data_IF_649617669792
#
_entry.id   IF_649617669792
#
_cell.length_a   1.000
_cell.length_b   1.000
_cell.length_c   1.000
_cell.angle_alpha   90.00
_cell.angle_beta   90.00
_cell.angle_gamma   90.00
#
_symmetry.space_group_name_H-M   'P 1'
#
loop_
_entity.id
_entity.type
_entity.pdbx_description
1 polymer ?
#
# COMPACT_ATOMS: atom_id res chain seq x y z
N UNK A 1 -21.87 -9.39 -2.43
CA UNK A 1 -23.10 -8.78 -2.52
C UNK A 1 -23.41 -9.48 -3.83
N UNK A 2 -24.65 -9.43 -4.34
CA UNK A 2 -25.09 -10.07 -5.19
C UNK A 2 -25.08 -9.27 -6.51
N UNK A 3 -24.74 -10.36 -7.47
CA UNK A 3 -23.81 -9.73 -8.63
C UNK A 3 -22.70 -9.44 -8.92
N UNK A 4 -21.51 -9.44 -7.72
CA UNK A 4 -20.30 -9.75 -7.78
C UNK A 4 -19.71 -10.82 -8.53
N UNK A 5 -18.87 -10.35 -9.37
CA UNK A 5 -17.95 -11.16 -10.18
C UNK A 5 -16.57 -11.55 -9.30
N UNK A 6 -16.82 -12.76 -9.06
CA UNK A 6 -15.63 -14.02 -8.35
C UNK A 6 -14.53 -14.31 -9.12
N UNK A 7 -13.52 -14.64 -8.28
CA UNK A 7 -12.95 -15.82 -9.65
C UNK A 7 -12.06 -16.69 -7.90
N UNK A 8 -12.37 -18.06 -8.51
CA UNK A 8 -12.08 -19.01 -7.59
C UNK A 8 -10.69 -19.08 -7.69
N UNK A 9 -10.01 -19.55 -5.94
CA UNK A 9 -8.69 -19.48 -5.61
C UNK A 9 -7.89 -21.05 -5.58
N UNK A 10 -8.89 -22.04 -5.33
CA UNK A 10 -8.67 -23.28 -5.21
C UNK A 10 -9.31 -24.41 -6.03
N UNK A 11 -9.00 -25.49 -5.68
CA UNK A 11 -9.92 -26.40 -7.03
C UNK A 11 -10.45 -27.11 -5.85
N UNK A 12 -11.99 -27.23 -6.29
CA UNK A 12 -13.23 -27.49 -5.57
C UNK A 12 -13.51 -28.72 -6.33
N UNK A 13 -14.07 -28.70 -7.23
CA UNK A 13 -14.65 -29.84 -8.00
C UNK A 13 -14.53 -29.40 -9.42
N UNK A 14 -13.28 -29.96 -9.74
CA UNK A 14 -12.71 -31.01 -11.74
C UNK A 14 -13.99 -30.73 -12.13
N UNK A 15 -15.09 -31.91 -12.17
CA UNK A 15 -16.45 -32.57 -13.05
C UNK A 15 -16.84 -31.25 -13.22
N UNK A 16 -17.38 -30.42 -12.09
CA UNK A 16 -18.19 -29.22 -11.83
C UNK A 16 -17.80 -28.01 -12.61
N UNK A 17 -16.34 -27.92 -12.92
CA UNK A 17 -15.53 -27.32 -13.64
C UNK A 17 -15.20 -26.11 -12.44
N UNK A 18 -14.92 -26.47 -10.98
CA UNK A 18 -15.51 -25.33 -9.78
C UNK A 18 -13.41 -25.09 -9.64
N UNK A 19 -12.64 -25.08 -10.95
CA UNK A 19 -11.17 -24.91 -10.79
C UNK A 19 -10.68 -23.63 -10.20
N UNK A 20 -9.51 -23.56 -9.69
CA UNK A 20 -8.52 -22.24 -9.53
C UNK A 20 -8.44 -21.51 -11.03
N UNK A 21 -8.71 -20.14 -10.68
CA UNK A 21 -9.21 -19.04 -11.87
C UNK A 21 -10.50 -19.16 -12.55
N UNK A 22 -11.10 -20.07 -12.22
CA UNK A 22 -12.71 -20.35 -12.58
C UNK A 22 -13.27 -19.11 -12.42
N UNK A 23 -13.89 -18.38 -13.23
CA UNK A 23 -14.96 -17.01 -12.50
C UNK A 23 -16.08 -17.07 -12.57
N UNK A 24 -16.71 -16.56 -11.80
CA UNK A 24 -18.29 -16.40 -11.43
C UNK A 24 -18.91 -15.25 -11.10
N UNK A 25 -20.50 -15.59 -11.10
CA UNK A 25 -20.95 -14.06 -10.50
C UNK A 25 -21.87 -15.00 -9.14
N UNK A 26 -21.56 -14.07 -8.39
CA UNK A 26 -22.64 -14.66 -7.10
C UNK A 26 -23.71 -14.03 -7.32
N UNK A 27 -25.01 -14.93 -7.84
CA UNK A 27 -26.20 -15.38 -7.75
C UNK A 27 -27.17 -14.76 -6.26
N UNK A 28 -26.70 -15.65 -5.22
CA UNK A 28 -27.49 -15.45 -3.96
C UNK A 28 -26.66 -15.77 -2.61
N UNK A 29 -26.87 -15.28 -1.76
CA UNK A 29 -25.93 -15.65 -0.11
C UNK A 29 -27.15 -15.83 0.55
N UNK A 30 -27.05 -17.69 1.00
CA UNK A 30 -27.89 -17.87 1.86
C UNK A 30 -27.04 -18.14 3.17
N UNK A 31 -28.38 -17.41 4.13
CA UNK A 31 -27.71 -17.53 5.75
C UNK A 31 -28.40 -18.25 6.42
N UNK A 32 -28.04 -18.85 7.82
CA UNK A 32 -28.46 -19.25 8.85
C UNK A 32 -30.05 -18.80 9.28
N UNK A 33 -30.94 -19.12 9.30
CA UNK A 33 -32.07 -18.58 9.92
C UNK A 33 -32.11 -17.84 11.28
N UNK A 34 -31.05 -18.70 12.17
CA UNK A 34 -31.23 -18.50 13.12
C UNK A 34 -30.39 -17.35 13.67
N UNK A 35 -29.82 -16.36 13.14
CA UNK A 35 -28.55 -15.54 13.53
C UNK A 35 -29.35 -14.25 13.20
N UNK A 36 -29.65 -13.27 14.55
CA UNK A 36 -30.34 -11.75 13.86
C UNK A 36 -29.26 -11.39 13.63
N UNK A 37 -28.81 -11.23 11.97
CA UNK A 37 -27.53 -10.91 11.33
C UNK A 37 -28.20 -9.96 11.26
N UNK A 38 -27.50 -8.58 11.81
CA UNK A 38 -26.89 -7.59 11.75
C UNK A 38 -26.09 -7.59 10.35
N UNK A 39 -26.65 -7.45 9.44
CA UNK A 39 -25.94 -7.19 7.99
C UNK A 39 -25.47 -5.27 8.15
N UNK A 40 -23.97 -5.40 7.54
CA UNK A 40 -23.84 -3.84 7.66
C UNK A 40 -24.83 -3.05 6.50
N UNK A 41 -25.60 -2.31 6.82
CA UNK A 41 -26.67 -2.45 6.19
C UNK A 41 -26.63 -0.77 5.43
N UNK A 42 -25.19 -0.43 5.54
CA UNK A 42 -24.56 0.89 5.11
C UNK A 42 -23.57 0.63 4.33
N UNK A 43 -23.45 1.54 3.24
CA UNK A 43 -22.15 1.56 2.60
C UNK A 43 -20.68 2.04 3.49
N UNK A 44 -20.71 2.29 4.90
CA UNK A 44 -19.50 2.17 5.49
C UNK A 44 -19.69 1.30 6.79
N UNK A 45 -18.72 0.33 6.54
CA UNK A 45 -18.21 -1.05 7.20
C UNK A 45 -17.29 0.18 7.67
N UNK A 46 -17.02 0.94 8.71
CA UNK A 46 -16.41 1.28 9.48
C UNK A 46 -16.22 0.11 10.91
N UNK A 47 -15.12 -0.65 11.05
CA UNK A 47 -14.99 -1.18 11.74
C UNK A 47 -14.63 -0.56 12.99
N UNK A 48 -15.33 0.23 13.73
CA UNK A 48 -14.91 1.10 15.13
C UNK A 48 -14.66 -0.41 16.33
N UNK A 49 -13.11 -0.47 16.44
CA UNK A 49 -12.87 -1.07 17.93
C UNK A 49 -12.67 -2.47 17.37
N UNK A 50 -11.46 -2.69 17.19
CA UNK A 50 -10.72 -4.16 16.92
C UNK A 50 -10.65 -5.18 18.91
N UNK A 51 -11.25 -4.34 19.73
CA UNK A 51 -11.24 -5.40 20.86
C UNK A 51 -12.94 -5.97 21.34
N UNK A 52 -13.99 -6.11 20.51
CA UNK A 52 -14.61 -6.73 20.56
C UNK A 52 -14.66 -7.47 19.56
N UNK A 53 -14.74 -9.32 19.97
CA UNK A 53 -15.05 -10.22 18.91
C UNK A 53 -16.31 -9.73 18.47
N UNK A 54 -16.37 -9.90 17.36
CA UNK A 54 -17.63 -9.56 16.53
C UNK A 54 -17.08 -10.45 15.84
N UNK A 55 -18.60 -11.42 15.86
CA UNK A 55 -18.34 -12.87 15.19
C UNK A 55 -19.41 -12.22 14.34
N UNK A 56 -18.57 -12.04 12.92
CA UNK A 56 -19.18 -11.39 11.59
C UNK A 56 -19.29 -13.06 11.24
N UNK A 57 -21.03 -13.66 11.33
CA UNK A 57 -21.59 -14.69 10.98
C UNK A 57 -21.34 -14.79 9.49
N UNK A 58 -20.56 -15.89 8.88
CA UNK A 58 -19.93 -16.61 7.83
C UNK A 58 -21.64 -16.54 7.06
N UNK A 59 -22.05 -16.40 5.91
CA UNK A 59 -22.54 -17.22 5.29
C UNK A 59 -22.66 -18.73 5.02
N UNK A 60 -24.09 -19.30 4.91
CA UNK A 60 -23.62 -20.83 5.32
C UNK A 60 -23.09 -21.16 4.00
N UNK A 61 -23.74 -20.87 2.97
CA UNK A 61 -23.43 -21.31 1.47
C UNK A 61 -23.58 -19.88 0.53
N UNK A 62 -22.70 -19.74 -0.81
CA UNK A 62 -23.43 -19.06 -1.76
C UNK A 62 -23.44 -19.70 -3.38
N UNK A 63 -24.48 -19.21 -3.55
CA UNK A 63 -24.60 -19.18 -5.33
C UNK A 63 -23.92 -18.38 -6.17
N UNK A 64 -23.67 -19.59 -6.90
CA UNK A 64 -22.42 -18.92 -8.17
C UNK A 64 -22.81 -18.99 -9.38
N UNK A 65 -23.08 -18.29 -10.33
CA UNK A 65 -23.62 -18.30 -12.02
C UNK A 65 -22.25 -18.78 -12.63
N UNK A 66 -21.51 -19.72 -12.90
CA UNK A 66 -20.65 -19.61 -14.17
C UNK A 66 -21.14 -19.36 -15.48
N UNK A 67 -19.47 -19.23 -16.07
CA UNK A 67 -19.69 -18.64 -17.54
C UNK A 67 -20.55 -19.65 -18.61
N UNK A 68 -20.79 -20.99 -18.23
CA UNK A 68 -21.65 -21.61 -18.67
C UNK A 68 -22.95 -21.78 -18.64
N UNK A 69 -23.14 -20.85 -17.80
CA UNK A 69 -24.74 -20.89 -17.28
C UNK A 69 -25.07 -21.43 -15.82
N UNK A 70 -24.18 -22.86 -15.44
CA UNK A 70 -24.62 -23.45 -14.32
C UNK A 70 -24.40 -22.92 -13.18
N UNK A 71 -25.15 -23.22 -12.15
CA UNK A 71 -24.89 -22.74 -11.06
C UNK A 71 -24.59 -23.95 -9.59
N UNK A 72 -23.50 -23.18 -9.26
CA UNK A 72 -22.51 -23.80 -8.33
C UNK A 72 -22.93 -23.36 -6.63
N UNK A 73 -23.23 -24.43 -5.76
CA UNK A 73 -23.24 -23.88 -4.42
C UNK A 73 -21.98 -24.33 -3.36
N UNK A 74 -21.60 -23.17 -3.24
CA UNK A 74 -20.11 -23.40 -2.23
C UNK A 74 -20.24 -22.85 -0.95
N UNK A 75 -19.71 -23.98 -0.41
CA UNK A 75 -19.63 -23.93 1.00
C UNK A 75 -18.35 -23.24 1.75
N UNK A 76 -18.07 -22.43 3.17
CA UNK A 76 -17.48 -21.82 3.62
C UNK A 76 -16.32 -23.29 3.97
N UNK A 77 -14.66 -23.08 3.42
CA UNK A 77 -13.64 -24.05 2.88
C UNK A 77 -12.63 -23.59 4.60
N UNK A 78 -11.87 -24.57 4.98
CA UNK A 78 -11.04 -24.10 6.49
C UNK A 78 -9.81 -24.66 5.90
N UNK A 79 -8.97 -23.43 5.86
CA UNK A 79 -7.59 -24.04 5.73
C UNK A 79 -6.69 -23.74 6.47
N UNK A 80 -5.84 -24.62 7.23
CA UNK A 80 -4.58 -24.81 7.94
C UNK A 80 -3.34 -24.25 7.34
N UNK A 81 -2.88 -23.85 8.42
CA UNK A 81 -1.13 -22.73 7.96
C UNK A 81 -0.40 -23.05 9.38
N UNK A 82 0.93 -22.75 9.12
CA UNK A 82 1.62 -22.25 10.01
C UNK A 82 1.98 -21.21 10.14
N UNK A 83 2.28 -20.22 10.92
CA UNK A 83 2.24 -18.81 11.06
C UNK A 83 4.10 -18.68 11.38
N UNK A 84 4.63 -17.74 11.02
CA UNK A 84 6.20 -17.61 10.81
C UNK A 84 6.66 -18.07 12.38
N UNK A 85 6.12 -18.33 13.28
CA UNK A 85 6.04 -18.68 14.92
C UNK A 85 6.13 -20.30 15.20
N UNK A 86 5.72 -20.89 13.70
CA UNK A 86 5.83 -22.65 13.78
C UNK A 86 4.02 -22.88 14.37
N UNK A 87 3.13 -21.88 14.65
CA UNK A 87 1.72 -22.04 15.28
C UNK A 87 1.20 -22.70 14.44
N UNK A 88 0.14 -23.70 14.17
CA UNK A 88 -0.95 -23.99 13.74
C UNK A 88 -1.72 -22.62 13.40
N UNK A 89 -2.72 -21.91 12.22
CA UNK A 89 -3.77 -21.31 12.45
C UNK A 89 -4.58 -21.90 11.26
N UNK A 90 -6.00 -22.08 11.69
CA UNK A 90 -6.77 -22.29 10.61
C UNK A 90 -7.52 -21.34 10.25
N UNK A 91 -8.07 -21.30 9.32
CA UNK A 91 -8.91 -20.11 9.19
C UNK A 91 -10.35 -20.93 7.83
N UNK A 92 -11.52 -20.64 8.46
CA UNK A 92 -12.58 -20.74 7.71
C UNK A 92 -13.01 -19.75 6.77
N UNK A 93 -13.05 -20.19 5.35
CA UNK A 93 -13.65 -18.75 4.36
C UNK A 93 -13.86 -19.00 2.80
N UNK A 94 -14.97 -18.61 2.55
CA UNK A 94 -15.07 -19.01 1.08
C UNK A 94 -13.89 -18.86 0.21
N UNK A 95 -13.42 -19.85 -0.73
CA UNK A 95 -12.04 -19.96 -1.24
C UNK A 95 -12.33 -18.98 -2.77
N UNK A 96 -12.91 -17.67 -2.13
CA UNK A 96 -13.28 -16.41 -3.39
C UNK A 96 -12.60 -15.46 -3.55
N UNK A 97 -12.21 -15.09 -4.72
CA UNK A 97 -11.50 -12.98 -4.58
C UNK A 97 -12.40 -12.44 -5.61
N UNK A 98 -12.62 -11.43 -5.25
CA UNK A 98 -13.12 -10.34 -6.39
C UNK A 98 -12.00 -10.09 -7.89
N UNK A 99 -13.66 -10.93 -8.79
CA UNK A 99 -13.14 -10.43 -10.18
C UNK A 99 -12.99 -9.59 -11.08
N UNK A 100 -12.71 -8.42 -10.59
CA UNK A 100 -12.60 -7.10 -11.55
C UNK A 100 -11.32 -6.57 -11.69
N UNK A 101 -10.27 -7.09 -10.77
CA UNK A 101 -8.91 -6.69 -11.22
C UNK A 101 -8.16 -7.33 -11.03
N UNK A 102 -6.64 -7.74 -11.45
CA UNK A 102 -5.85 -9.14 -10.69
C UNK A 102 -4.76 -8.54 -11.23
N UNK A 103 -3.71 -8.72 -10.44
CA UNK A 103 -1.94 -7.91 -10.68
C UNK A 103 -1.43 -9.14 -11.84
N UNK A 104 -0.44 -8.29 -12.65
CA UNK A 104 0.00 -9.08 -13.25
C UNK A 104 0.50 -10.32 -12.81
N UNK A 105 1.53 -9.81 -11.69
CA UNK A 105 1.99 -11.11 -10.37
C UNK A 105 1.19 -11.93 -10.23
N UNK A 106 -0.09 -11.80 -10.11
CA UNK A 106 -0.67 -12.95 -9.40
C UNK A 106 -1.76 -13.64 -10.93
N UNK A 107 -1.67 -13.35 -12.03
CA UNK A 107 -2.14 -13.91 -13.33
C UNK A 107 -1.32 -14.69 -13.82
N UNK A 108 -0.24 -14.86 -13.17
CA UNK A 108 1.47 -15.43 -13.90
C UNK A 108 0.53 -17.51 -13.40
N UNK A 109 1.37 -17.62 -14.51
CA UNK A 109 0.28 -19.66 -15.00
C UNK A 109 -0.89 -19.44 -14.71
N UNK A 110 -1.56 -18.27 -15.10
CA UNK A 110 -2.88 -18.78 -14.87
C UNK A 110 -3.38 -18.65 -16.31
N UNK A 111 -4.23 -19.26 -16.46
CA UNK A 111 -5.32 -18.60 -18.03
C UNK A 111 -6.51 -18.38 -17.65
N UNK A 112 -6.79 -17.25 -18.62
CA UNK A 112 -8.12 -16.53 -18.75
C UNK A 112 -8.94 -16.32 -19.85
N UNK A 113 -9.89 -16.78 -20.05
CA UNK A 113 -10.88 -16.52 -21.24
C UNK A 113 -10.82 -14.73 -21.81
N UNK A 114 -11.09 -14.25 -20.84
CA UNK A 114 -11.48 -12.68 -21.04
C UNK A 114 -10.52 -11.67 -20.15
N UNK A 115 -9.69 -10.83 -20.73
CA UNK A 115 -8.43 -10.41 -19.25
C UNK A 115 -8.46 -9.04 -20.52
N UNK A 116 -8.64 -7.68 -19.94
CA UNK A 116 -8.78 -6.04 -20.47
C UNK A 116 -7.51 -5.96 -19.70
N UNK A 117 -6.36 -5.45 -20.72
CA UNK A 117 -4.76 -4.77 -19.73
C UNK A 117 -5.06 -3.46 -20.78
N UNK A 118 -5.07 -2.06 -19.81
CA UNK A 118 -4.38 -1.01 -20.43
C UNK A 118 -3.01 -1.00 -20.24
N UNK A 119 -2.89 -0.95 -21.77
CA UNK A 119 -1.18 -0.57 -21.89
C UNK A 119 -0.78 1.38 -22.26
N UNK A 120 -1.43 1.78 -21.96
CA UNK A 120 -1.26 3.49 -22.18
C UNK A 120 -0.07 3.74 -21.23
N UNK A 121 0.94 4.01 -21.62
CA UNK A 121 2.21 4.46 -20.76
C UNK A 121 3.11 3.51 -20.67
N UNK A 122 2.97 1.99 -21.21
CA UNK A 122 4.11 1.28 -21.19
C UNK A 122 5.44 1.16 -22.35
N UNK A 123 6.36 1.30 -22.16
CA UNK A 123 6.97 1.36 -23.16
C UNK A 123 7.86 -0.14 -23.29
N UNK A 124 7.34 -0.82 -23.99
CA UNK A 124 7.16 -2.40 -24.23
C UNK A 124 9.02 -2.85 -24.99
N UNK A 125 9.83 -3.37 -23.93
CA UNK A 125 10.66 -4.11 -24.81
C UNK A 125 10.82 -5.14 -25.45
N UNK A 126 11.34 -5.55 -26.33
CA UNK A 126 10.75 -6.84 -27.81
C UNK A 126 11.08 -8.05 -26.72
N UNK A 127 11.67 -7.84 -25.40
CA UNK A 127 11.73 -9.29 -24.55
C UNK A 127 10.54 -9.82 -23.36
N UNK A 128 9.97 -8.87 -23.24
CA UNK A 128 8.54 -9.34 -22.04
C UNK A 128 7.50 -10.08 -22.89
N UNK A 129 7.87 -11.11 -23.57
CA UNK A 129 6.97 -12.29 -24.19
C UNK A 129 6.06 -12.85 -23.32
N UNK A 130 6.19 -12.76 -22.28
CA UNK A 130 5.72 -13.49 -20.82
C UNK A 130 3.66 -13.47 -20.56
N UNK A 131 3.42 -12.23 -21.04
CA UNK A 131 1.95 -12.02 -20.64
C UNK A 131 1.11 -11.98 -21.54
N UNK A 132 1.38 -12.04 -23.16
CA UNK A 132 0.21 -12.12 -23.98
C UNK A 132 0.05 -13.58 -24.40
N UNK A 133 0.61 -14.65 -23.58
CA UNK A 133 0.28 -16.07 -24.27
C UNK A 133 -1.12 -16.52 -23.39
N UNK A 134 -2.16 -15.80 -22.69
CA UNK A 134 -2.70 -16.80 -21.76
C UNK A 134 -4.72 -16.47 -22.44
N UNK A 135 -4.64 -15.78 -23.39
CA UNK A 135 -5.70 -15.93 -23.96
C UNK A 135 -6.17 -16.97 -25.13
N UNK A 136 -7.21 -17.98 -24.54
CA UNK A 136 -7.69 -19.13 -25.95
C UNK A 136 -8.59 -18.86 -27.33
N UNK A 137 -8.89 -17.57 -26.86
CA UNK A 137 -10.43 -17.48 -27.69
C UNK A 137 -10.24 -15.79 -28.57
N UNK A 138 -9.93 -16.67 -30.35
CA UNK A 138 -10.02 -15.83 -31.43
C UNK A 138 -11.37 -15.80 -31.72
N UNK A 139 -12.13 -15.37 -31.05
CA UNK A 139 -13.68 -14.40 -31.46
C UNK A 139 -14.23 -13.39 -30.94
N UNK A 140 -14.05 -12.63 -32.45
CA UNK A 140 -14.54 -11.27 -32.53
C UNK A 140 -15.51 -11.25 -31.32
N UNK A 141 -15.43 -9.82 -30.78
CA UNK A 141 -16.75 -8.67 -30.36
C UNK A 141 -17.05 -7.67 -31.41
N UNK A 142 -18.07 -7.77 -31.86
CA UNK A 142 -18.81 -6.28 -32.88
C UNK A 142 -19.00 -5.49 -32.48
N UNK A 143 -18.41 -4.89 -33.23
CA UNK A 143 -18.63 -2.92 -34.32
C UNK A 143 -18.84 -2.20 -32.45
N UNK A 144 -17.84 -1.59 -32.17
CA UNK A 144 -17.51 -0.16 -32.02
C UNK A 144 -16.74 0.55 -31.52
N UNK A 145 -15.48 0.43 -31.78
CA UNK A 145 -14.33 1.34 -31.02
C UNK A 145 -13.39 1.85 -32.06
N UNK A 146 -12.36 2.66 -32.30
CA UNK A 146 -11.78 3.47 -33.80
C UNK A 146 -10.52 2.16 -33.93
N UNK A 147 -10.23 1.89 -34.57
CA UNK A 147 -9.02 1.80 -35.50
C UNK A 147 -7.62 1.77 -34.49
N UNK A 148 -7.16 0.22 -34.07
CA UNK A 148 -5.41 0.08 -34.31
C UNK A 148 -4.81 -0.93 -35.08
N UNK A 149 -4.65 -0.28 -36.05
CA UNK A 149 -3.98 -1.77 -37.03
C UNK A 149 -2.99 -2.54 -36.22
N UNK A 150 -3.26 -3.82 -36.76
CA UNK A 150 -2.44 -4.91 -36.62
C UNK A 150 -0.73 -4.57 -37.01
N UNK A 151 0.03 -4.42 -36.24
CA UNK A 151 1.64 -4.64 -36.07
C UNK A 151 2.11 -5.89 -35.97
N UNK A 152 2.30 -6.96 -37.08
CA UNK A 152 3.07 -7.90 -37.37
C UNK A 152 4.76 -7.04 -37.64
N UNK A 153 6.14 -7.50 -37.02
CA UNK A 153 6.88 -7.41 -37.18
C UNK A 153 8.05 -8.46 -36.99
N UNK A 154 8.44 -9.12 -37.41
CA UNK A 154 9.61 -9.65 -38.42
C UNK A 154 10.52 -8.69 -38.04
N UNK A 155 11.82 -9.88 -37.85
CA UNK A 155 13.04 -9.48 -37.10
C UNK A 155 14.07 -8.79 -38.32
N UNK A 156 14.12 -7.46 -38.08
CA UNK A 156 15.76 -7.30 -39.31
C UNK A 156 16.39 -6.18 -37.87
N UNK A 157 17.71 -6.97 -37.99
CA UNK A 157 18.64 -6.00 -37.31
C UNK A 157 19.01 -3.98 -37.68
N UNK A 158 19.18 -3.07 -37.31
CA UNK A 158 19.83 -2.28 -37.33
C UNK A 158 19.93 -1.44 -36.06
N UNK A 159 21.26 -1.05 -35.72
CA UNK A 159 21.43 -0.45 -34.35
C UNK A 159 21.07 1.31 -34.74
N UNK A 160 20.60 1.55 -33.33
CA UNK A 160 20.54 2.48 -32.98
C UNK A 160 20.42 3.24 -31.70
N UNK A 161 21.13 3.94 -31.37
CA UNK A 161 22.00 4.43 -29.99
C UNK A 161 21.33 4.94 -28.96
N UNK A 162 21.82 4.54 -27.67
CA UNK A 162 21.31 4.62 -26.42
C UNK A 162 20.50 5.87 -26.39
N UNK A 163 19.64 5.74 -25.54
CA UNK A 163 18.48 6.73 -24.88
C UNK A 163 17.80 5.70 -23.62
N UNK A 164 18.57 5.10 -22.88
CA UNK A 164 17.79 4.24 -21.66
C UNK A 164 17.06 4.87 -20.84
N UNK A 165 15.88 5.01 -20.44
CA UNK A 165 15.34 5.66 -19.07
C UNK A 165 14.99 4.50 -18.77
N UNK A 166 15.12 4.57 -16.84
CA UNK A 166 14.60 2.96 -16.11
C UNK A 166 13.92 3.31 -15.58
N UNK A 167 13.02 2.02 -15.31
CA UNK A 167 12.31 1.77 -14.08
C UNK A 167 11.62 3.03 -12.68
N UNK A 168 11.62 3.98 -13.08
CA UNK A 168 11.07 5.39 -11.95
C UNK A 168 9.41 5.04 -11.43
N UNK A 169 9.16 4.30 -10.39
CA UNK A 169 10.29 4.20 -9.25
C UNK A 169 9.64 3.56 -7.71
N UNK A 170 10.01 2.56 -7.33
CA UNK A 170 9.81 1.45 -6.62
C UNK A 170 9.26 1.92 -5.19
N UNK A 171 9.46 3.12 -4.70
CA UNK A 171 8.92 3.88 -3.19
C UNK A 171 8.43 4.90 -4.17
N UNK A 172 6.66 5.22 -3.42
CA UNK A 172 5.81 6.56 -3.77
C UNK A 172 6.66 7.27 -3.11
N UNK A 173 7.49 8.61 -3.37
CA UNK A 173 7.68 9.71 -3.07
C UNK A 173 7.46 10.60 -4.21
N UNK A 174 6.54 11.38 -3.57
CA UNK A 174 5.80 12.82 -4.75
C UNK A 174 6.82 13.86 -4.30
N UNK A 175 7.39 14.29 -5.47
CA UNK A 175 7.58 15.63 -5.61
C UNK A 175 7.15 16.44 -4.86
N UNK A 176 7.39 17.39 -3.64
CA UNK A 176 7.11 18.78 -3.69
C UNK A 176 6.74 19.75 -4.60
N UNK A 177 6.05 20.29 -4.75
CA UNK A 177 5.77 21.48 -5.62
C UNK A 177 5.47 22.83 -5.06
N UNK A 178 4.75 22.95 -3.48
CA UNK A 178 4.76 23.79 -2.80
C UNK A 178 5.04 22.99 -1.42
N UNK A 179 4.70 24.42 -0.21
CA UNK A 179 5.29 23.82 0.96
C UNK A 179 3.79 23.33 1.86
N UNK A 180 3.26 21.71 1.03
CA UNK A 180 2.52 20.93 1.55
C UNK A 180 3.23 19.53 1.74
N UNK A 181 4.41 19.87 3.27
CA UNK A 181 5.01 18.92 3.32
C UNK A 181 4.29 18.05 4.14
N UNK A 182 3.01 18.43 4.95
CA UNK A 182 2.05 17.11 5.87
C UNK A 182 1.64 16.55 4.78
N UNK A 183 1.33 16.70 3.19
CA UNK A 183 0.26 16.02 2.32
C UNK A 183 1.53 14.87 1.74
N UNK A 184 2.61 14.91 1.45
CA UNK A 184 3.41 14.29 0.67
C UNK A 184 4.45 13.32 2.14
N UNK A 185 4.82 13.84 3.36
CA UNK A 185 4.73 12.98 4.38
C UNK A 185 3.88 12.13 4.52
N UNK A 186 2.83 12.38 4.99
CA UNK A 186 1.71 10.93 4.62
C UNK A 186 1.50 10.07 3.46
N UNK A 187 1.61 10.82 2.17
CA UNK A 187 1.58 9.78 1.24
C UNK A 187 2.73 8.53 1.45
N UNK A 188 3.81 9.21 1.54
CA UNK A 188 4.93 8.32 1.92
C UNK A 188 4.92 7.82 2.68
N UNK A 189 4.74 8.27 4.03
CA UNK A 189 4.29 7.32 5.15
C UNK A 189 3.75 6.32 4.91
N UNK A 190 2.48 6.01 4.37
CA UNK A 190 1.51 5.13 4.11
C UNK A 190 1.68 4.55 2.60
N UNK A 191 2.50 4.91 1.84
CA UNK A 191 2.76 4.62 0.21
C UNK A 191 1.07 4.53 -0.69
N UNK A 192 0.70 5.57 -0.09
CA UNK A 192 -1.00 5.62 -0.95
C UNK A 192 -0.37 6.99 -1.52
N UNK A 193 -1.25 7.63 -2.50
CA UNK A 193 -1.36 8.46 -3.24
C UNK A 193 -2.76 9.20 -2.90
N UNK A 194 -3.92 8.52 -3.27
CA UNK A 194 -5.25 8.58 -2.88
C UNK A 194 -5.94 8.85 -1.50
N UNK A 195 -5.33 8.88 -0.71
CA UNK A 195 -5.95 8.76 0.55
C UNK A 195 -5.79 10.02 1.51
N UNK A 196 -4.83 11.22 1.31
CA UNK A 196 -4.53 12.06 1.95
C UNK A 196 -4.36 13.87 0.81
N UNK A 197 -5.86 14.06 0.87
CA UNK A 197 -5.76 15.28 -0.34
C UNK A 197 -5.95 16.20 1.10
N UNK A 198 -5.50 17.48 0.01
CA UNK A 198 -5.79 19.12 0.97
C UNK A 198 -6.79 19.35 1.47
N UNK A 199 -8.28 18.75 0.98
CA UNK A 199 -9.31 18.74 0.84
C UNK A 199 -9.45 18.17 2.64
N UNK A 200 -9.34 17.10 2.46
CA UNK A 200 -9.42 16.08 3.81
C UNK A 200 -8.52 16.53 4.98
N UNK A 201 -7.31 17.10 4.80
CA UNK A 201 -6.64 17.68 5.90
C UNK A 201 -6.80 18.69 6.58
N UNK A 202 -7.59 19.58 5.38
CA UNK A 202 -8.31 20.62 5.86
C UNK A 202 -9.27 20.78 7.01
N UNK A 203 -10.44 19.88 6.52
CA UNK A 203 -11.54 19.19 6.94
C UNK A 203 -11.19 18.61 8.65
N UNK A 204 -9.91 17.77 8.50
CA UNK A 204 -9.92 16.98 9.92
C UNK A 204 -9.06 18.50 11.18
N UNK A 205 -8.09 19.54 10.42
CA UNK A 205 -7.50 20.82 10.89
C UNK A 205 -9.05 21.37 11.37
N UNK A 206 -9.86 21.61 11.08
CA UNK A 206 -11.02 22.27 11.33
C UNK A 206 -11.90 21.77 12.41
N UNK A 207 -11.85 20.05 12.43
CA UNK A 207 -12.34 19.48 13.32
C UNK A 207 -11.50 19.05 14.71
N UNK A 208 -10.47 19.19 14.32
CA UNK A 208 -9.92 19.55 16.05
C UNK A 208 -9.65 21.00 16.47
N UNK A 209 -9.91 22.01 15.56
CA UNK A 209 -10.00 23.12 16.22
C UNK A 209 -11.28 23.36 16.76
N UNK A 210 -12.48 23.06 16.04
CA UNK A 210 -13.79 22.69 16.55
C UNK A 210 -13.55 21.84 17.71
N UNK A 211 -13.28 20.94 18.04
CA UNK A 211 -13.18 20.15 19.38
C UNK A 211 -12.29 21.23 20.65
N UNK A 212 -11.17 21.99 20.38
CA UNK A 212 -10.32 22.80 20.67
C UNK A 212 -11.27 23.62 21.49
N UNK A 213 -11.91 24.51 20.56
CA UNK A 213 -13.05 25.19 20.95
C UNK A 213 -13.99 25.07 22.12
N UNK A 214 -14.53 24.04 21.63
CA UNK A 214 -15.69 23.41 22.64
C UNK A 214 -15.20 23.30 24.11
N UNK A 215 -14.10 22.50 24.33
CA UNK A 215 -13.41 22.48 25.02
C UNK A 215 -12.91 23.87 26.08
N UNK A 216 -12.09 24.64 25.00
CA UNK A 216 -11.68 25.95 26.28
C UNK A 216 -13.25 27.07 26.15
N UNK A 217 -14.32 26.32 26.57
CA UNK A 217 -15.07 27.33 27.28
C UNK A 217 -15.98 28.34 26.32
N UNK A 218 -15.69 28.45 24.77
CA UNK A 218 -16.06 29.88 24.12
C UNK A 218 -15.13 30.84 23.82
N UNK A 219 -14.11 30.66 24.59
CA UNK A 219 -13.36 31.89 24.04
C UNK A 219 -12.45 31.59 22.19
N UNK A 220 -13.27 33.05 21.55
CA UNK A 220 -13.48 32.59 20.57
C UNK A 220 -12.29 33.40 19.46
N UNK A 221 -11.16 32.48 19.77
CA UNK A 221 -9.81 32.36 18.81
C UNK A 221 -10.05 31.77 17.79
N UNK A 222 -9.26 32.34 17.00
CA UNK A 222 -9.22 31.84 15.16
C UNK A 222 -8.16 30.76 15.24
N UNK A 223 -8.62 29.67 16.05
CA UNK A 223 -7.77 28.62 15.97
C UNK A 223 -7.75 27.95 14.96
N UNK A 224 -8.52 27.93 13.99
CA UNK A 224 -8.13 27.46 12.56
C UNK A 224 -6.92 28.27 11.66
N UNK A 225 -6.30 29.10 12.09
CA UNK A 225 -5.07 29.08 11.27
C UNK A 225 -3.89 28.88 11.76
N UNK A 226 -4.43 28.50 13.36
CA UNK A 226 -3.45 27.44 14.22
C UNK A 226 -2.95 26.16 13.41
N UNK A 227 -3.56 25.78 12.84
CA UNK A 227 -3.64 24.04 12.48
C UNK A 227 -3.09 23.66 11.08
N UNK A 228 -3.78 24.96 10.12
CA UNK A 228 -3.04 25.39 8.74
C UNK A 228 -3.30 26.92 8.67
N UNK A 229 -1.74 26.67 7.91
CA UNK A 229 -1.64 28.00 7.38
C UNK A 229 -2.42 28.03 6.26
N UNK A 230 -2.53 28.96 5.27
CA UNK A 230 -2.96 29.39 3.97
C UNK A 230 -1.64 28.65 2.79
N UNK A 231 -0.50 28.78 3.51
CA UNK A 231 0.84 28.15 2.99
C UNK A 231 0.56 26.88 2.72
N UNK A 232 -0.11 26.08 3.15
CA UNK A 232 -0.32 24.60 3.39
C UNK A 232 0.69 23.49 4.02
N UNK A 233 1.35 24.31 5.09
CA UNK A 233 1.74 23.89 6.17
C UNK A 233 0.62 23.39 7.17
N UNK A 234 0.82 21.87 7.74
CA UNK A 234 -0.02 21.52 9.00
C UNK A 234 0.56 21.19 10.18
N UNK A 235 -0.15 21.50 11.04
CA UNK A 235 0.48 21.20 12.56
C UNK A 235 0.86 19.50 12.55
N UNK A 236 1.36 19.12 13.08
CA UNK A 236 1.59 17.45 13.95
C UNK A 236 0.70 16.92 14.42
N UNK A 237 -0.60 17.48 15.16
CA UNK A 237 -1.77 17.31 15.49
C UNK A 237 -2.80 16.83 14.16
N UNK A 238 -2.19 17.40 13.37
CA UNK A 238 -3.39 17.37 11.97
C UNK A 238 -2.59 15.85 11.43
N UNK A 239 -1.35 15.73 11.21
CA UNK A 239 -0.94 14.86 10.66
C UNK A 239 -1.30 13.74 11.81
N UNK A 240 -0.97 13.77 13.17
CA UNK A 240 -1.84 12.81 14.14
C UNK A 240 -2.98 11.82 14.11
N UNK A 241 -4.31 12.83 13.50
CA UNK A 241 -5.40 12.84 13.73
C UNK A 241 -6.09 11.76 12.24
N UNK A 242 -5.07 12.61 11.33
CA UNK A 242 -5.60 12.09 9.54
C UNK A 242 -4.99 10.70 9.83
N UNK A 243 -3.76 10.25 10.41
CA UNK A 243 -3.92 9.07 10.75
C UNK A 243 -4.47 7.81 11.45
N UNK A 244 -4.55 8.49 12.81
CA UNK A 244 -5.38 7.56 13.57
C UNK A 244 -6.94 7.82 12.79
N UNK A 245 -7.16 8.36 12.16
CA UNK A 245 -8.84 8.56 11.48
C UNK A 245 -8.79 7.00 10.62
N UNK A 246 -7.90 7.17 9.48
CA UNK A 246 -8.11 6.41 8.38
C UNK A 246 -7.30 5.01 8.69
N UNK A 247 -5.62 5.10 9.71
CA UNK A 247 -5.46 3.81 9.68
C UNK A 247 -5.74 3.27 11.03
N UNK A 248 -6.23 4.31 12.23
CA UNK A 248 -6.13 4.25 13.54
C UNK A 248 -5.05 3.67 13.63
N UNK A 249 -3.68 4.58 13.62
CA UNK A 249 -2.28 4.46 13.87
C UNK A 249 -2.44 6.02 14.47
N UNK A 250 -1.39 5.61 15.95
CA UNK A 250 -0.71 6.68 16.95
C UNK A 250 0.81 7.17 16.87
N UNK A 251 0.70 8.53 16.54
CA UNK A 251 1.94 9.10 17.05
C UNK A 251 2.19 9.24 18.23
N UNK A 252 3.63 8.61 18.09
CA UNK A 252 4.34 8.71 19.76
C UNK A 252 5.44 9.92 19.50
N UNK A 253 5.62 11.08 20.10
CA UNK A 253 6.49 11.99 20.19
C UNK A 253 7.60 11.07 20.70
N UNK A 254 9.54 11.47 19.94
CA UNK A 254 10.22 10.89 21.20
C UNK A 254 10.50 12.40 21.65
N UNK A 255 10.40 12.33 23.02
CA UNK A 255 11.32 13.76 23.57
C UNK A 255 12.91 13.65 23.95
N UNK A 256 13.25 12.71 24.19
CA UNK A 256 14.13 12.09 24.45
C UNK A 256 14.99 10.66 24.36
N UNK A 257 15.53 10.14 23.81
CA UNK A 257 16.48 9.36 23.58
C UNK A 257 17.25 8.51 24.20
N UNK A 258 16.75 8.54 25.45
CA UNK A 258 17.38 7.80 26.51
C UNK A 258 17.83 6.34 26.65
N UNK A 259 19.27 5.91 26.96
CA UNK A 259 19.39 4.61 26.47
C UNK A 259 18.93 3.58 26.90
N UNK A 260 17.91 3.87 27.74
CA UNK A 260 17.05 2.89 28.32
C UNK A 260 15.12 3.30 27.65
N UNK A 261 15.54 3.74 26.96
CA UNK A 261 13.67 4.14 26.21
C UNK A 261 13.50 3.01 25.59
N UNK A 262 12.51 2.37 25.98
CA UNK A 262 11.40 1.20 25.39
C UNK A 262 11.45 1.10 23.98
N UNK A 263 11.64 2.54 23.23
CA UNK A 263 11.49 2.58 21.65
C UNK A 263 13.31 2.14 21.36
N UNK A 264 14.16 1.96 22.28
CA UNK A 264 15.97 1.60 21.60
C UNK A 264 15.17 -0.34 21.46
N UNK A 265 15.04 -0.91 22.65
CA UNK A 265 14.35 -2.39 22.40
C UNK A 265 13.28 -2.50 21.70
N UNK A 266 12.73 -1.95 20.72
CA UNK A 266 11.96 -2.14 20.35
C UNK A 266 12.32 -1.56 18.96
N UNK A 267 13.34 -1.27 18.90
CA UNK A 267 13.33 -0.57 17.18
C UNK A 267 13.20 -0.99 15.96
N UNK A 268 13.62 -2.54 16.41
CA UNK A 268 13.19 -3.48 15.20
C UNK A 268 11.94 -4.09 14.82
N UNK A 269 10.82 -3.07 15.84
CA UNK A 269 9.40 -3.33 15.74
C UNK A 269 9.03 -2.30 15.30
N UNK A 270 9.69 -0.92 15.08
CA UNK A 270 9.23 0.65 14.27
C UNK A 270 9.67 -0.11 12.66
N UNK A 271 8.06 0.68 12.13
CA UNK A 271 7.91 0.68 10.63
C UNK A 271 8.59 1.90 10.31
N UNK A 272 7.94 2.61 10.84
CA UNK A 272 8.80 4.28 10.42
C UNK A 272 8.70 5.53 11.39
N UNK A 273 9.32 6.36 10.98
CA UNK A 273 9.60 7.66 11.69
C UNK A 273 8.98 8.77 10.96
N UNK A 274 8.30 9.81 11.57
CA UNK A 274 7.65 10.85 10.92
C UNK A 274 8.62 12.16 11.60
N UNK A 275 9.43 12.63 11.08
CA UNK A 275 10.44 13.79 11.62
C UNK A 275 9.86 15.09 10.81
N UNK A 276 10.17 16.27 12.07
CA UNK A 276 9.68 17.69 11.15
C UNK A 276 11.28 17.98 11.50
N UNK A 277 11.80 19.02 10.80
CA UNK A 277 12.81 19.72 10.90
C UNK A 277 12.76 20.68 10.24
N UNK A 278 12.93 21.94 10.85
CA UNK A 278 13.29 23.44 10.09
C UNK A 278 11.42 23.33 9.27
N UNK A 279 10.72 23.06 10.01
CA UNK A 279 9.34 23.65 9.33
C UNK A 279 9.12 22.71 8.01
N UNK A 280 10.07 21.27 7.86
CA UNK A 280 9.98 20.56 6.89
C UNK A 280 9.68 19.05 6.99
N UNK A 281 8.56 18.45 6.97
CA UNK A 281 8.34 16.70 7.37
C UNK A 281 8.68 16.19 6.40
N UNK A 282 9.48 14.97 6.86
CA UNK A 282 9.63 13.97 5.36
C UNK A 282 10.08 12.46 7.26
N UNK A 283 10.23 11.25 6.34
CA UNK A 283 9.95 10.57 7.16
C UNK A 283 10.88 9.57 6.72
N UNK A 284 11.60 8.78 8.07
CA UNK A 284 11.86 7.64 7.35
C UNK A 284 11.24 6.07 7.48
N UNK A 285 11.08 5.48 6.47
CA UNK A 285 10.32 4.16 6.27
C UNK A 285 11.06 3.05 6.03
N UNK A 286 10.96 1.63 7.53
CA UNK A 286 11.42 0.31 6.50
C UNK A 286 10.47 0.24 5.83
N UNK A 287 11.20 -0.84 4.81
CA UNK A 287 10.10 -2.16 3.56
C UNK A 287 10.25 -3.26 4.31
N UNK A 288 9.26 -4.12 4.17
CA UNK A 288 9.22 -5.47 4.47
C UNK A 288 10.85 -6.37 3.95
N UNK A 289 10.78 -5.89 2.96
CA UNK A 289 12.36 -6.55 2.18
C UNK A 289 13.26 -5.90 2.39
N UNK A 290 13.71 -4.64 3.13
CA UNK A 290 15.07 -4.16 3.59
C UNK A 290 14.50 -4.19 5.27
N UNK A 291 14.54 -5.67 5.79
CA UNK A 291 14.36 -5.46 7.45
C UNK A 291 15.53 -4.49 8.15
N UNK A 292 16.75 -4.63 7.65
CA UNK A 292 17.83 -3.89 7.67
C UNK A 292 18.02 -2.45 7.80
N UNK A 293 16.99 -2.18 6.75
CA UNK A 293 17.07 -0.64 6.28
C UNK A 293 16.26 0.36 5.99
N UNK A 294 16.01 1.65 6.93
CA UNK A 294 15.27 2.83 6.97
C UNK A 294 15.92 3.25 5.69
N UNK A 295 14.80 3.68 4.94
CA UNK A 295 14.69 5.11 3.67
C UNK A 295 14.49 6.32 4.19
N UNK A 296 15.39 7.53 3.74
CA UNK A 296 14.65 8.54 3.95
C UNK A 296 14.01 8.93 2.90
N UNK A 297 12.51 9.20 3.22
CA UNK A 297 11.86 9.39 2.05
C UNK A 297 11.53 11.27 2.39
N UNK A 298 11.86 12.11 1.64
CA UNK A 298 12.02 13.64 1.47
C UNK A 298 11.05 13.81 0.18
N UNK A 299 10.36 14.75 0.41
CA UNK A 299 9.38 15.77 -0.56
C UNK A 299 10.58 16.38 -1.86
N UNK A 300 11.58 17.05 -0.75
CA UNK A 300 12.64 18.13 -1.30
C UNK A 300 13.49 17.33 -2.28
N UNK A 301 13.42 16.26 -1.93
CA UNK A 301 14.91 15.55 -2.60
C UNK A 301 13.91 13.80 -3.10
N UNK A 302 12.82 13.89 -4.15
CA UNK A 302 12.16 12.54 -4.30
C UNK A 302 13.15 11.89 -4.77
N UNK A 303 14.18 11.65 -5.96
CA UNK A 303 15.42 11.24 -6.43
C UNK A 303 16.26 10.21 -5.74
N UNK A 304 15.95 11.32 -4.27
CA UNK A 304 17.04 10.31 -3.57
C UNK A 304 16.69 9.53 -2.15
N UNK A 305 16.73 8.45 -2.05
CA UNK A 305 16.37 7.80 -0.92
C UNK A 305 17.79 7.42 0.00
N UNK A 306 18.11 8.09 1.14
CA UNK A 306 19.43 7.80 1.69
C UNK A 306 18.85 6.49 2.23
N UNK A 307 19.53 5.41 2.44
CA UNK A 307 19.64 3.95 2.72
C UNK A 307 20.46 4.18 4.00
N UNK A 308 20.06 3.95 5.42
CA UNK A 308 19.88 4.12 7.11
C UNK A 308 20.43 2.90 7.20
N UNK A 309 21.21 2.09 7.15
CA UNK A 309 21.31 1.01 8.29
C UNK A 309 20.75 0.86 9.81
N UNK A 310 19.94 -0.32 9.94
CA UNK A 310 19.47 -0.43 11.53
C UNK A 310 20.45 -0.07 12.54
N UNK A 311 21.59 -0.26 12.46
CA UNK A 311 22.73 -0.31 13.16
C UNK A 311 23.08 1.01 13.47
N UNK A 312 22.93 1.71 12.72
CA UNK A 312 23.10 3.28 12.20
C UNK A 312 21.85 4.38 12.82
N UNK A 313 20.63 3.67 13.08
CA UNK A 313 19.83 4.64 12.85
C UNK A 313 19.55 5.28 14.58
N UNK A 314 20.07 4.74 15.06
CA UNK A 314 20.05 5.35 16.51
C UNK A 314 21.05 6.55 16.56
N UNK A 315 22.58 6.69 16.18
CA UNK A 315 23.01 7.63 15.86
C UNK A 315 22.37 9.10 14.89
N UNK A 316 21.97 8.19 13.98
CA UNK A 316 20.60 9.44 13.11
C UNK A 316 20.01 10.03 13.68
N UNK A 317 19.26 9.30 14.38
CA UNK A 317 17.89 9.94 15.36
C UNK A 317 18.32 11.06 16.26
N UNK A 318 19.64 10.07 17.16
CA UNK A 318 20.40 11.15 18.38
C UNK A 318 20.60 12.26 17.80
N UNK A 319 21.39 12.24 16.78
CA UNK A 319 21.69 13.69 15.79
C UNK A 319 20.70 14.34 15.53
N UNK A 320 19.93 14.16 15.32
CA UNK A 320 18.16 14.79 14.94
C UNK A 320 17.79 15.55 15.60
N UNK A 321 17.25 14.96 17.29
CA UNK A 321 17.16 15.43 18.50
C UNK A 321 18.27 16.63 18.74
N UNK A 322 19.75 16.61 19.05
CA UNK A 322 20.28 17.39 18.54
C UNK A 322 20.32 18.60 18.25
N UNK A 323 19.53 18.99 16.75
CA UNK A 323 19.48 20.17 16.09
C UNK A 323 18.03 19.84 16.48
N UNK A 324 17.50 19.48 17.38
CA UNK A 324 16.14 20.23 17.86
C UNK A 324 14.79 19.47 16.70
N UNK A 325 14.93 18.58 16.08
CA UNK A 325 14.04 18.23 15.25
C UNK A 325 13.02 17.42 16.53
N UNK A 326 11.60 17.25 15.70
CA UNK A 326 10.68 16.88 16.43
C UNK A 326 10.65 15.55 15.89
N UNK A 327 11.09 13.89 16.67
CA UNK A 327 10.57 12.70 15.98
C UNK A 327 9.61 11.88 16.30
N UNK A 328 8.71 11.78 15.85
CA UNK A 328 7.18 10.63 15.85
C UNK A 328 7.93 9.59 15.67
N UNK A 329 7.26 8.29 16.53
CA UNK A 329 7.27 7.00 15.77
C UNK A 329 5.85 6.72 15.43
N UNK A 330 5.89 5.77 14.41
CA UNK A 330 4.99 4.56 14.38
C UNK A 330 4.84 3.67 14.77
N UNK A 331 4.09 2.63 15.88
CA UNK A 331 4.71 1.11 16.73
C UNK A 331 3.90 0.43 15.78
N UNK A 332 2.74 1.01 15.15
CA UNK A 332 1.60 -0.29 14.48
C UNK A 332 1.93 -0.31 12.97
N UNK A 333 1.93 -1.47 12.36
CA UNK A 333 1.53 -1.54 11.21
C UNK A 333 1.23 -0.76 10.63
N UNK A 334 1.69 -0.09 9.34
CA UNK A 334 1.06 1.06 8.27
C UNK A 334 0.76 -0.64 7.37
N UNK A 335 -0.50 -0.34 6.75
CA UNK A 335 -0.95 -0.82 5.69
C UNK A 335 0.42 -1.23 4.52
N UNK A 336 0.12 -2.77 4.33
CA UNK A 336 1.08 -3.53 3.20
C UNK A 336 1.03 -2.86 2.02
N UNK A 337 1.91 -2.22 1.66
CA UNK A 337 2.06 -1.17 0.47
C UNK A 337 1.97 -2.27 -0.80
N UNK A 338 1.91 -2.22 -1.81
CA UNK A 338 2.51 -3.15 -3.03
C UNK A 338 3.89 -3.55 -3.12
N UNK A 339 4.51 -2.39 -2.62
CA UNK A 339 6.08 -2.58 -2.32
C UNK A 339 6.88 -2.97 -1.13
N UNK A 340 5.90 -3.22 -0.36
CA UNK A 340 6.32 -4.18 0.87
C UNK A 340 6.19 -5.59 -0.02
N UNK A 341 5.82 -5.97 -0.92
CA UNK A 341 6.59 -7.11 -1.55
C UNK A 341 7.77 -7.18 -2.62
N UNK A 342 7.93 -6.50 -3.07
CA UNK A 342 9.11 -6.37 -4.02
C UNK A 342 10.47 -6.56 -3.78
N UNK A 343 11.09 -7.66 -4.25
CA UNK A 343 11.91 -8.70 -3.86
C UNK A 343 13.48 -7.82 -3.42
N UNK A 344 14.30 -8.29 -3.19
CA UNK A 344 15.71 -7.71 -2.62
C UNK A 344 16.81 -7.58 -3.78
N UNK A 345 16.17 -8.43 -4.92
CA UNK A 345 17.44 -8.30 -5.97
C UNK A 345 17.58 -7.13 -7.02
N UNK A 346 16.08 -6.74 -6.52
CA UNK A 346 16.28 -5.34 -7.57
C UNK A 346 16.88 -3.94 -6.62
N UNK A 347 16.81 -3.83 -5.22
CA UNK A 347 17.48 -3.29 -4.35
C UNK A 347 19.09 -3.37 -4.54
N UNK A 348 19.65 -4.62 -4.53
CA UNK A 348 20.73 -4.74 -4.45
C UNK A 348 21.64 -4.57 -5.16
N UNK A 349 20.58 -4.88 -6.58
CA UNK A 349 21.30 -4.54 -8.22
C UNK A 349 21.55 -2.98 -8.51
N UNK A 350 20.33 -2.25 -7.60
CA UNK A 350 20.70 -0.79 -8.05
C UNK A 350 21.94 0.13 -6.91
N UNK A 351 22.02 -0.53 -5.55
CA UNK A 351 22.80 0.01 -4.77
C UNK A 351 24.36 -0.53 -5.03
N UNK A 352 24.51 -1.27 -5.99
CA UNK A 352 25.57 -1.57 -6.69
C UNK A 352 25.84 -0.87 -8.17
N UNK A 353 24.81 -0.22 -8.94
CA UNK A 353 24.85 0.46 -10.28
C UNK A 353 25.01 1.80 -9.38
N UNK A 354 25.63 2.50 -8.58
CA UNK A 354 26.05 3.66 -8.71
C UNK A 354 27.76 3.69 -9.55
N UNK A 355 27.76 4.60 -10.61
CA UNK A 355 29.26 4.72 -11.04
C UNK A 355 29.70 5.33 -9.95
N UNK A 356 31.38 4.21 -10.16
CA UNK A 356 32.63 5.01 -9.64
C UNK A 356 32.45 6.35 -8.67
N UNK A 357 32.45 6.50 -7.56
CA UNK A 357 32.44 7.66 -6.82
C UNK A 357 34.11 7.67 -7.36
N UNK A 358 34.50 8.81 -7.31
CA UNK A 358 36.21 9.00 -7.39
C UNK A 358 36.70 8.86 -6.26
N UNK A 359 38.18 8.47 -6.65
CA UNK A 359 39.05 7.75 -6.11
C UNK A 359 39.35 8.82 -4.68
N UNK A 360 38.98 8.80 -3.91
CA UNK A 360 39.14 9.40 -2.22
C UNK A 360 39.50 9.01 -1.35
N UNK A 361 39.15 7.47 -1.11
CA UNK A 361 39.08 6.66 -0.02
C UNK A 361 40.37 6.64 1.12
N UNK A 362 40.97 7.88 1.28
CA UNK A 362 42.07 8.24 2.61
C UNK A 362 41.19 9.30 3.26
N UNK A 363 40.23 10.13 3.14
CA UNK A 363 39.94 10.87 3.76
C UNK A 363 39.24 10.73 5.59
N UNK A 364 38.30 9.32 5.14
CA UNK A 364 37.59 9.32 6.32
C UNK A 364 37.74 8.54 7.24
N UNK A 365 39.01 8.36 7.81
CA UNK A 365 39.51 7.77 9.06
C UNK A 365 40.29 8.92 10.45
N UNK A 366 39.64 9.85 9.92
CA UNK A 366 39.67 11.10 11.34
C UNK A 366 38.92 12.11 10.87
N UNK A 367 38.11 11.96 11.59
CA UNK A 367 36.83 13.23 12.30
C UNK A 367 36.03 12.47 13.32
#
# INVERSE_FOLDING_TARGET
CIGARVICRRNIDFDGGMVNGTEATVKDIVWDDKDNIILPTSNRCIFPNLDRAMTVTLPKQIELELDNGSIYKMLPDEVSFKDKNGIWMTRRQFPLSLGYAITVHRSQCMTYNKLVVDLTGINWKPDDQLSLKSSNTDTEPSSKRRHLKRVTCQTSNLDVAKATRKPEHLIICERQEQLFCGRHVLRALSQTLDLFDDDYLKEVAQNIAATEQINRHGEAIQLTEYYYENTGEYDIQVLKAALMNIFNIDLIQIGTLQPNSLILSHIKDVQAFLIQQNYHYYCLRRFRLTEDYFFKIDSKNPTYHEPIHRDNILNFLKSLLEHGSNICVTVQYISDAIEDEITTDNIKTRLWALPDAPADREALVNI
#
